data_IF_877198929151
#
_entry.id   IF_877198929151
#
_cell.length_a   1.000
_cell.length_b   1.000
_cell.length_c   1.000
_cell.angle_alpha   90.00
_cell.angle_beta   90.00
_cell.angle_gamma   90.00
#
_symmetry.space_group_name_H-M   'P 1'
#
loop_
_entity.id
_entity.type
_entity.pdbx_description
1 polymer ?
#
# COMPACT_ATOMS: atom_id res chain seq x y z
N UNK A 1 -2.46 -18.47 9.47
CA UNK A 1 -2.15 -17.11 9.28
C UNK A 1 -2.14 -16.42 8.70
N UNK A 2 -1.73 -15.12 9.31
CA UNK A 2 -2.29 -13.90 8.98
C UNK A 2 -0.98 -13.56 7.98
N UNK A 3 -1.28 -12.96 6.66
CA UNK A 3 -0.06 -12.64 5.23
C UNK A 3 -0.64 -11.79 5.08
N UNK A 4 0.69 -10.86 4.30
CA UNK A 4 0.97 -10.25 3.22
C UNK A 4 1.45 -10.46 2.25
N UNK A 5 0.74 -10.28 0.77
CA UNK A 5 1.18 -10.77 -0.56
C UNK A 5 0.80 -9.63 -1.66
N UNK A 6 2.42 -9.89 -2.06
CA UNK A 6 2.55 -8.25 -3.45
C UNK A 6 2.28 -9.68 -4.60
N UNK A 7 1.64 -9.41 -5.23
CA UNK A 7 1.50 -9.65 -7.05
C UNK A 7 1.10 -8.50 -7.56
N UNK A 8 1.41 -8.85 -8.93
CA UNK A 8 1.70 -7.79 -10.04
C UNK A 8 0.58 -8.67 -11.27
N UNK A 9 0.16 -7.15 -12.20
CA UNK A 9 -0.74 -7.92 -13.62
C UNK A 9 -0.71 -6.72 -14.24
N UNK A 10 0.03 -6.75 -14.88
CA UNK A 10 0.28 -5.77 -15.99
C UNK A 10 1.01 -5.06 -15.38
N UNK A 11 0.64 -3.41 -15.44
CA UNK A 11 0.90 -2.24 -14.67
C UNK A 11 0.58 -1.99 -13.59
N UNK A 12 -0.42 -3.19 -13.17
CA UNK A 12 -1.54 -2.85 -11.72
C UNK A 12 -0.23 -4.37 -10.40
N UNK A 13 -0.43 -3.44 -9.45
CA UNK A 13 0.12 -3.97 -8.44
C UNK A 13 -0.78 -4.52 -7.22
N UNK A 14 -1.03 -5.34 -6.58
CA UNK A 14 -2.09 -5.83 -5.98
C UNK A 14 -1.48 -6.35 -4.22
N UNK A 15 -1.96 -5.49 -3.47
CA UNK A 15 -1.94 -6.04 -1.88
C UNK A 15 -2.72 -6.54 -1.44
N UNK A 16 -2.45 -7.91 -1.10
CA UNK A 16 -3.54 -8.98 -0.42
C UNK A 16 -3.13 -9.41 0.66
N UNK A 17 -4.36 -9.51 1.61
CA UNK A 17 -4.15 -9.96 2.81
C UNK A 17 -4.56 -9.17 3.41
N UNK A 18 -3.52 -9.17 4.94
CA UNK A 18 -3.61 -8.43 5.46
C UNK A 18 -2.19 -7.11 5.91
N UNK A 19 -2.41 -5.80 6.14
CA UNK A 19 -1.77 -5.03 5.67
C UNK A 19 -1.64 -4.68 7.18
N UNK A 20 -1.09 -5.29 8.29
CA UNK A 20 -0.76 -4.87 9.81
C UNK A 20 0.56 -5.02 10.19
N UNK A 21 0.42 -4.21 11.18
CA UNK A 21 1.78 -4.41 12.23
C UNK A 21 2.94 -5.68 12.44
N UNK A 22 1.54 -7.14 11.94
CA UNK A 22 2.52 -8.21 12.09
C UNK A 22 2.30 -8.52 10.84
N UNK A 23 2.01 -7.90 9.92
CA UNK A 23 2.19 -8.85 8.11
C UNK A 23 3.31 -7.37 7.75
N UNK A 24 3.40 -6.83 8.60
CA UNK A 24 4.40 -5.53 7.45
C UNK A 24 5.56 -6.13 7.62
N UNK A 25 6.29 -6.92 8.83
CA UNK A 25 7.41 -7.87 9.16
C UNK A 25 8.07 -8.53 7.80
N UNK A 26 6.98 -8.99 6.83
CA UNK A 26 6.80 -10.02 5.70
C UNK A 26 7.25 -9.28 4.64
N UNK A 27 7.11 -8.11 4.59
CA UNK A 27 7.18 -7.28 3.28
C UNK A 27 8.87 -6.58 3.37
N UNK A 28 9.13 -7.22 2.48
CA UNK A 28 10.98 -7.30 2.02
C UNK A 28 11.46 -5.67 1.41
N UNK A 29 12.33 -5.47 1.69
CA UNK A 29 13.04 -4.20 0.56
C UNK A 29 13.27 -3.91 -0.60
N UNK A 30 12.61 -5.79 -1.03
CA UNK A 30 13.13 -6.36 -2.72
C UNK A 30 11.76 -5.76 -3.11
N UNK A 31 10.56 -6.08 -2.57
CA UNK A 31 9.08 -5.89 -2.34
C UNK A 31 9.17 -4.78 -3.34
N UNK A 32 9.56 -3.67 -1.98
CA UNK A 32 9.28 -2.21 -2.54
C UNK A 32 9.78 -1.90 -3.44
N UNK A 33 10.85 -2.30 -4.19
CA UNK A 33 11.65 -1.95 -5.42
C UNK A 33 11.04 -2.30 -6.52
N UNK A 34 10.33 -3.70 -6.16
CA UNK A 34 9.42 -4.31 -7.50
C UNK A 34 8.02 -3.30 -7.45
N UNK A 35 7.69 -2.93 -6.65
CA UNK A 35 6.81 -1.93 -7.01
C UNK A 35 7.03 -0.89 -7.61
N UNK A 36 8.39 -0.21 -7.25
CA UNK A 36 8.87 0.63 -8.02
C UNK A 36 10.15 0.76 -9.27
N UNK A 37 9.69 -0.80 -10.16
CA UNK A 37 10.46 -1.01 -11.34
C UNK A 37 10.10 -0.19 -12.40
N UNK A 38 9.07 0.44 -12.11
CA UNK A 38 8.75 1.37 -13.12
C UNK A 38 8.15 3.00 -12.94
N UNK A 39 8.28 3.65 -13.59
CA UNK A 39 8.59 4.97 -13.22
C UNK A 39 6.57 5.44 -12.51
N UNK A 40 6.14 4.74 -12.95
CA UNK A 40 4.65 4.85 -12.21
C UNK A 40 3.97 3.10 -11.74
N UNK A 41 3.32 3.35 -10.63
CA UNK A 41 2.26 2.17 -10.53
C UNK A 41 0.78 2.59 -9.77
N UNK A 42 -0.18 1.87 -10.19
CA UNK A 42 -1.29 1.55 -9.61
C UNK A 42 -1.45 0.49 -8.35
N UNK A 43 -1.56 0.83 -7.65
CA UNK A 43 -2.05 -0.52 -6.52
C UNK A 43 -3.21 -0.63 -5.91
N UNK A 44 -3.61 -1.41 -6.15
CA UNK A 44 -5.23 -2.21 -5.59
C UNK A 44 -4.78 -3.10 -4.42
N UNK A 45 -5.93 -1.85 -3.50
CA UNK A 45 -5.94 -2.47 -1.95
C UNK A 45 -7.64 -3.34 -1.98
N UNK A 46 -8.30 -3.58 -2.79
CA UNK A 46 -9.68 -4.61 -2.64
C UNK A 46 -9.09 -5.75 -1.98
N UNK A 47 -8.35 -6.45 -2.15
CA UNK A 47 -8.67 -7.67 -1.73
C UNK A 47 -7.40 -7.54 -0.36
N UNK A 48 -7.25 -6.62 0.55
CA UNK A 48 -6.99 -6.67 1.82
C UNK A 48 -8.24 -6.49 2.67
N UNK A 49 -7.91 -8.05 3.47
CA UNK A 49 -8.92 -8.10 4.62
C UNK A 49 -9.32 -7.09 5.65
N UNK A 50 -7.92 -7.01 5.90
CA UNK A 50 -7.32 -6.08 7.26
C UNK A 50 -6.48 -5.14 7.16
N UNK A 51 -6.70 -3.71 7.95
CA UNK A 51 -5.45 -2.94 7.95
C UNK A 51 -5.69 -2.03 8.66
N UNK A 52 -4.55 -1.74 9.81
CA UNK A 52 -4.22 -1.01 10.93
C UNK A 52 -3.79 0.26 10.94
N UNK A 53 -3.67 0.99 11.94
CA UNK A 53 -2.93 2.36 11.99
C UNK A 53 -1.33 2.18 11.61
N UNK A 54 -0.66 1.03 12.02
CA UNK A 54 1.00 0.70 11.07
C UNK A 54 0.73 0.50 9.69
N UNK A 55 -0.51 -0.27 8.94
CA UNK A 55 -0.77 -0.99 8.13
C UNK A 55 -1.14 1.07 6.91
N UNK A 56 -1.44 1.96 7.37
CA UNK A 56 -1.93 3.17 7.11
C UNK A 56 -0.20 3.85 7.23
N UNK A 57 0.41 3.99 8.29
CA UNK A 57 1.97 4.81 8.24
C UNK A 57 2.38 3.68 7.26
N UNK A 58 2.54 2.66 7.20
CA UNK A 58 3.32 2.24 5.95
C UNK A 58 2.72 2.69 4.25
N UNK A 59 1.40 2.62 4.65
CA UNK A 59 1.52 3.29 2.91
C UNK A 59 2.04 4.60 2.47
N UNK A 60 2.29 5.52 3.50
CA UNK A 60 2.54 6.27 3.59
C UNK A 60 4.34 6.56 3.35
N UNK A 61 5.07 5.80 3.97
CA UNK A 61 6.41 5.56 4.10
C UNK A 61 6.91 4.90 2.91
N UNK A 62 5.68 4.19 1.88
CA UNK A 62 5.95 3.46 0.67
C UNK A 62 5.80 4.71 -0.31
N UNK A 63 5.33 5.76 -0.46
CA UNK A 63 5.12 6.83 -0.90
C UNK A 63 6.37 7.51 -1.04
N UNK A 64 7.24 8.05 0.11
CA UNK A 64 8.16 9.03 0.52
C UNK A 64 9.18 7.70 -0.22
N UNK A 65 9.38 6.47 -0.02
CA UNK A 65 10.23 5.73 -0.71
C UNK A 65 10.35 5.30 -1.99
N UNK A 66 9.07 5.87 -2.74
CA UNK A 66 8.60 5.66 -4.45
C UNK A 66 8.78 7.14 -4.47
N UNK A 67 9.06 8.30 -4.19
CA UNK A 67 9.97 9.62 -4.65
C UNK A 67 11.12 9.33 -4.36
N UNK A 68 11.81 8.63 -3.50
CA UNK A 68 13.36 8.28 -3.93
C UNK A 68 13.78 7.71 -4.65
N UNK A 69 13.07 7.04 -5.30
CA UNK A 69 12.94 5.84 -6.56
C UNK A 69 12.55 6.61 -7.58
N UNK A 70 12.35 7.73 -7.94
CA UNK A 70 12.05 9.00 -8.89
C UNK A 70 10.17 7.45 -9.33
N UNK A 71 9.46 7.10 -8.43
CA UNK A 71 8.49 6.57 -8.76
C UNK A 71 7.09 7.06 -8.98
N UNK A 72 6.06 7.13 -9.20
CA UNK A 72 4.55 7.65 -8.72
C UNK A 72 4.20 6.35 -8.55
N UNK A 73 3.52 6.41 -7.28
CA UNK A 73 2.25 5.71 -6.36
C UNK A 73 0.71 6.35 -6.99
N UNK A 74 0.02 5.53 -7.30
CA UNK A 74 -1.87 5.67 -6.64
C UNK A 74 -2.06 4.35 -6.55
N UNK A 75 -3.10 4.53 -5.41
CA UNK A 75 -3.96 3.12 -4.89
C UNK A 75 -5.55 3.60 -5.27
N UNK A 76 -5.69 2.32 -5.31
CA UNK A 76 -7.26 2.41 -6.23
C UNK A 76 -7.85 1.43 -4.88
N UNK A 77 -9.28 1.06 -5.06
CA UNK A 77 -9.88 0.20 -4.57
C UNK A 77 -9.86 0.30 -3.09
N UNK A 78 -9.36 1.25 -2.62
CA UNK A 78 -9.78 1.15 -0.93
C UNK A 78 -10.27 0.94 0.20
N UNK A 79 -10.07 -0.39 0.28
CA UNK A 79 -11.33 -1.01 1.77
C UNK A 79 -11.83 -0.17 2.38
N UNK A 80 -13.38 -0.47 2.45
CA UNK A 80 -13.97 0.91 3.86
C UNK A 80 -12.91 1.17 5.13
N UNK A 81 -12.24 -0.40 6.03
CA UNK A 81 -11.68 -0.08 6.89
C UNK A 81 -10.54 1.15 6.86
N UNK A 82 -9.86 0.74 5.42
CA UNK A 82 -8.61 1.92 5.43
C UNK A 82 -8.96 2.95 5.00
N UNK A 83 -10.31 3.78 4.90
CA UNK A 83 -11.23 5.15 4.32
C UNK A 83 -10.95 5.20 5.88
N UNK A 84 -11.82 4.72 6.86
CA UNK A 84 -12.44 4.89 8.31
C UNK A 84 -10.91 5.32 8.85
N UNK A 85 -10.05 4.35 8.72
CA UNK A 85 -8.54 5.03 9.37
C UNK A 85 -8.50 6.69 8.71
N UNK A 86 -8.24 6.67 7.95
CA UNK A 86 -7.45 7.82 6.76
C UNK A 86 -8.40 9.38 7.35
N UNK A 87 -9.83 9.01 7.37
CA UNK A 87 -10.43 9.58 8.22
C UNK A 87 -10.41 10.17 9.82
N UNK A 88 -10.56 9.24 10.67
CA UNK A 88 -10.51 9.18 11.82
C UNK A 88 -9.00 9.85 12.20
N UNK A 89 -7.95 9.35 11.75
CA UNK A 89 -6.45 10.00 11.46
C UNK A 89 -6.33 11.37 11.15
N UNK A 90 -7.31 12.18 10.44
CA UNK A 90 -7.38 13.51 9.84
C UNK A 90 -6.51 13.14 8.88
N UNK A 91 -5.67 12.56 7.85
CA UNK A 91 -4.90 12.62 7.22
C UNK A 91 -5.88 12.31 5.92
N UNK A 92 -6.86 12.64 5.09
CA UNK A 92 -7.84 12.50 4.35
C UNK A 92 -7.13 13.53 3.49
N UNK A 93 -6.86 13.31 2.59
CA UNK A 93 -6.10 14.13 0.81
C UNK A 93 -4.54 13.54 0.71
N UNK A 94 -4.27 12.78 1.87
CA UNK A 94 -2.68 13.12 1.59
C UNK A 94 -2.08 11.66 1.33
N UNK A 95 -3.02 10.61 0.78
CA UNK A 95 -3.04 8.94 -0.28
C UNK A 95 -3.29 10.08 -1.36
N UNK A 96 -2.34 9.98 -2.48
CA UNK A 96 -2.71 9.59 -4.03
C UNK A 96 -3.44 8.76 -4.24
N UNK A 97 -5.00 9.30 -4.81
CA UNK A 97 -5.77 7.81 -5.27
C UNK A 97 -6.56 8.56 -6.42
N UNK A 98 -6.46 7.46 -6.94
CA UNK A 98 -7.41 7.09 -8.31
C UNK A 98 -8.59 7.06 -8.06
#
# INVERSE_FOLDING_TARGET
MSDIKLHFTDEIAYLTGELTRHTLLTISVNDVKSLCSTDYRLIDLSALNAVDTAGLAWLFNLLEQAQALSCQIQFTQLPVKLKNLIQLSGVKGLLPIK
#
